data_IF_288214137720
#
_entry.id   IF_288214137720
#
_cell.length_a   1.000
_cell.length_b   1.000
_cell.length_c   1.000
_cell.angle_alpha   90.00
_cell.angle_beta   90.00
_cell.angle_gamma   90.00
#
_symmetry.space_group_name_H-M   'P 1'
#
loop_
_entity.id
_entity.type
_entity.pdbx_description
1 polymer ?
#
# COMPACT_ATOMS: atom_id res chain seq x y z
N UNK A 1 -52.47 -3.38 18.16
CA UNK A 1 -51.62 -5.00 17.76
C UNK A 1 -50.27 -4.31 17.08
N UNK A 2 -49.05 -5.20 17.34
CA UNK A 2 -48.20 -4.94 16.39
C UNK A 2 -48.28 -5.43 14.54
N UNK A 3 -47.48 -5.66 13.95
CA UNK A 3 -46.14 -4.26 13.88
C UNK A 3 -45.84 -4.49 11.66
N UNK A 4 -45.11 -3.37 11.88
CA UNK A 4 -44.16 -3.64 10.49
C UNK A 4 -43.23 -2.88 10.55
N UNK A 5 -41.87 -3.03 11.30
CA UNK A 5 -40.28 -2.10 10.64
C UNK A 5 -39.94 -2.50 9.31
N UNK A 6 -39.77 -1.72 8.71
CA UNK A 6 -38.95 -1.78 7.47
C UNK A 6 -37.35 -1.73 7.80
N UNK A 7 -36.77 -3.00 8.23
CA UNK A 7 -35.43 -2.68 8.24
C UNK A 7 -34.61 -3.18 6.97
N UNK A 8 -34.20 -1.62 6.25
CA UNK A 8 -33.48 -1.59 5.36
C UNK A 8 -31.88 -2.29 5.65
N UNK A 9 -31.45 -3.69 5.77
CA UNK A 9 -29.97 -3.44 5.41
C UNK A 9 -29.31 -2.42 5.06
N UNK A 10 -28.63 -1.55 6.20
CA UNK A 10 -27.37 -0.94 5.31
C UNK A 10 -26.08 -1.35 5.56
N UNK A 11 -25.83 -1.93 4.17
CA UNK A 11 -24.30 -2.92 4.57
C UNK A 11 -23.76 -1.79 5.35
N UNK A 12 -23.03 -2.59 6.29
CA UNK A 12 -22.22 -2.10 7.01
C UNK A 12 -20.52 -1.64 7.13
N UNK A 13 -20.58 -0.26 6.51
CA UNK A 13 -19.60 0.82 6.07
C UNK A 13 -18.69 0.05 7.05
N UNK A 14 -17.31 -1.03 7.24
CA UNK A 14 -16.37 -1.51 7.95
C UNK A 14 -15.48 0.00 7.63
N UNK A 15 -15.50 0.81 8.03
CA UNK A 15 -14.49 1.82 8.66
C UNK A 15 -13.42 0.77 9.25
N UNK A 16 -12.13 -0.02 8.82
CA UNK A 16 -11.73 -0.68 9.24
C UNK A 16 -10.65 0.09 8.54
N UNK A 17 -10.32 0.58 10.28
CA UNK A 17 -8.21 0.63 10.74
C UNK A 17 -7.94 1.78 9.30
N UNK A 18 -6.95 2.37 9.66
CA UNK A 18 -6.38 3.31 9.25
C UNK A 18 -5.41 2.28 8.22
N UNK A 19 -5.44 1.99 7.03
CA UNK A 19 -4.95 1.24 6.20
C UNK A 19 -3.45 1.39 5.35
N UNK A 20 -2.94 2.40 6.44
CA UNK A 20 -1.55 3.19 5.59
C UNK A 20 -0.88 2.59 6.48
N UNK A 21 0.19 1.54 6.47
CA UNK A 21 1.48 1.35 6.65
C UNK A 21 2.35 2.50 6.78
N UNK A 22 2.41 3.13 7.47
CA UNK A 22 3.96 4.44 7.32
C UNK A 22 4.91 3.91 8.09
N UNK A 23 6.00 3.54 7.52
CA UNK A 23 7.22 3.53 7.57
C UNK A 23 7.88 4.76 8.50
N UNK A 24 8.47 4.85 9.31
CA UNK A 24 8.28 5.64 10.70
C UNK A 24 9.95 6.26 10.20
N UNK A 25 10.23 7.63 10.11
CA UNK A 25 11.78 8.03 9.48
C UNK A 25 12.86 7.50 10.88
N UNK A 26 12.43 6.80 11.74
CA UNK A 26 13.50 6.25 12.44
C UNK A 26 13.86 4.53 11.82
N UNK A 27 13.40 3.96 10.25
CA UNK A 27 13.17 3.02 10.59
C UNK A 27 13.79 3.00 9.10
N UNK A 28 13.27 4.13 8.24
CA UNK A 28 14.63 4.22 7.34
C UNK A 28 15.64 4.25 6.97
N UNK A 29 16.32 3.85 5.95
CA UNK A 29 17.94 2.79 5.50
C UNK A 29 18.31 3.93 4.64
N UNK A 30 18.88 4.90 4.66
CA UNK A 30 20.22 5.56 3.87
C UNK A 30 21.54 4.71 3.80
N UNK A 31 21.53 4.41 2.19
CA UNK A 31 22.58 3.33 1.55
C UNK A 31 23.89 4.80 1.54
N UNK A 32 25.20 4.05 1.79
CA UNK A 32 26.52 4.96 1.41
C UNK A 32 26.80 4.91 0.68
N UNK A 33 26.45 4.71 -0.56
CA UNK A 33 26.52 5.30 -2.31
C UNK A 33 25.35 5.20 -3.02
N UNK A 34 25.14 5.82 -3.72
CA UNK A 34 23.70 5.95 -4.86
C UNK A 34 23.92 4.58 -5.98
N UNK A 35 22.52 4.45 -5.57
CA UNK A 35 22.27 2.94 -6.65
C UNK A 35 21.08 3.17 -7.40
N UNK A 36 21.39 2.76 -8.73
CA UNK A 36 19.81 2.57 -9.55
C UNK A 36 19.38 1.66 -9.41
N UNK A 37 18.31 1.75 -8.88
CA UNK A 37 17.58 0.31 -8.59
C UNK A 37 15.82 0.05 -9.28
N UNK A 38 16.09 -0.72 -10.34
CA UNK A 38 14.72 -0.90 -10.92
C UNK A 38 13.55 -1.33 -11.06
N UNK A 39 13.67 -2.61 -10.21
CA UNK A 39 12.28 -3.47 -9.70
C UNK A 39 12.56 -3.55 -8.12
N UNK A 40 11.13 -3.19 -6.88
CA UNK A 40 10.76 -3.94 -6.25
C UNK A 40 9.80 -4.69 -6.30
N UNK A 41 9.66 -6.33 -5.02
CA UNK A 41 9.27 -7.09 -5.15
C UNK A 41 8.91 -7.24 -3.77
N UNK A 42 7.84 -7.64 -3.54
CA UNK A 42 6.96 -7.85 -2.56
C UNK A 42 6.00 -8.57 -2.36
N UNK A 43 6.12 -10.02 -1.33
CA UNK A 43 5.25 -11.16 -1.52
C UNK A 43 3.78 -10.39 -0.36
N UNK A 44 2.48 -10.18 -0.74
CA UNK A 44 1.18 -9.62 -0.28
C UNK A 44 0.38 -11.19 -0.57
N UNK A 45 -0.53 -11.00 0.98
CA UNK A 45 -1.62 -11.90 0.87
C UNK A 45 -2.92 -11.57 1.59
N UNK A 46 -3.53 -11.37 1.23
CA UNK A 46 -5.08 -10.70 0.92
C UNK A 46 -5.54 -11.78 1.92
N UNK A 47 -5.10 -13.32 1.23
CA UNK A 47 -6.49 -14.11 2.32
C UNK A 47 -6.18 -14.36 3.15
N UNK A 48 -4.76 -14.63 3.83
CA UNK A 48 -3.69 -14.87 4.98
C UNK A 48 -3.82 -13.61 6.19
N UNK A 49 -3.57 -12.31 5.44
CA UNK A 49 -3.17 -11.55 6.17
C UNK A 49 -4.27 -10.04 6.19
N UNK A 50 -5.52 -10.78 5.74
CA UNK A 50 -7.23 -9.69 5.68
C UNK A 50 -6.79 -8.17 5.76
N UNK A 51 -7.00 -7.48 6.88
CA UNK A 51 -7.69 -5.95 6.86
C UNK A 51 -6.10 -5.54 6.57
N UNK A 52 -4.82 -6.52 7.12
CA UNK A 52 -3.62 -5.80 7.65
C UNK A 52 -2.75 -5.79 5.77
N UNK A 53 -3.39 -6.21 5.10
CA UNK A 53 -3.18 -6.31 3.82
C UNK A 53 -3.06 -4.62 2.90
N UNK A 54 -1.79 -4.10 2.43
CA UNK A 54 -1.79 -3.01 1.93
C UNK A 54 -3.04 -3.11 0.89
N UNK A 55 -3.74 -1.86 1.08
CA UNK A 55 -4.58 -1.47 -0.70
C UNK A 55 -3.73 -0.68 -1.32
N UNK A 56 -2.47 0.26 -0.72
CA UNK A 56 -1.12 1.18 -1.64
C UNK A 56 -0.14 1.31 -1.38
N UNK A 57 0.50 0.96 -1.86
CA UNK A 57 1.69 1.13 -1.67
C UNK A 57 2.32 2.32 -2.22
N UNK A 58 3.26 3.73 -2.14
CA UNK A 58 3.92 4.52 -2.06
C UNK A 58 5.72 4.49 -2.36
N UNK A 59 6.19 4.19 -2.85
CA UNK A 59 7.62 4.22 -3.11
C UNK A 59 8.15 5.43 -2.97
N UNK A 60 9.09 5.95 -2.18
CA UNK A 60 9.38 7.50 -1.54
C UNK A 60 11.18 7.14 -1.88
N UNK A 61 12.31 8.22 -2.87
CA UNK A 61 13.73 7.96 -3.17
C UNK A 61 14.15 9.55 -2.53
N UNK A 62 14.93 9.64 -2.44
CA UNK A 62 15.88 11.11 -1.98
C UNK A 62 16.98 10.40 -1.69
N UNK A 63 18.28 11.83 -1.45
CA UNK A 63 19.50 11.77 -1.13
C UNK A 63 19.66 11.72 0.38
N UNK A 64 18.30 11.90 0.98
CA UNK A 64 18.31 11.77 2.82
C UNK A 64 16.67 11.96 2.93
N UNK A 65 16.12 11.79 4.30
CA UNK A 65 15.49 11.39 4.79
C UNK A 65 14.54 12.76 4.56
N UNK A 66 14.84 13.64 4.65
CA UNK A 66 14.30 15.00 4.37
C UNK A 66 13.99 15.36 2.91
N UNK A 67 14.42 14.60 1.85
CA UNK A 67 13.73 14.89 0.54
C UNK A 67 13.38 13.90 0.09
N UNK A 68 13.07 12.45 0.79
CA UNK A 68 12.06 11.94 -0.29
C UNK A 68 10.86 12.16 -1.10
N UNK A 69 10.66 11.92 -2.61
CA UNK A 69 9.78 12.12 -3.03
C UNK A 69 9.05 10.80 -4.21
N UNK A 70 7.89 10.47 -3.48
CA UNK A 70 7.22 9.79 -4.25
C UNK A 70 7.66 9.39 -5.89
N UNK A 71 8.06 8.80 -6.08
CA UNK A 71 8.33 8.13 -7.54
C UNK A 71 7.57 7.32 -8.46
N UNK A 72 6.77 6.35 -7.05
CA UNK A 72 5.99 5.38 -7.59
C UNK A 72 4.57 5.58 -6.64
N UNK A 73 3.42 5.56 -7.03
CA UNK A 73 2.41 4.78 -6.02
C UNK A 73 1.60 3.32 -7.13
N UNK A 74 0.73 2.26 -6.29
CA UNK A 74 0.67 1.06 -6.46
C UNK A 74 -0.39 0.59 -6.19
N UNK A 75 -2.03 0.60 -6.28
CA UNK A 75 -3.21 0.50 -6.05
C UNK A 75 -3.04 -0.91 -5.43
N UNK A 76 -3.45 -1.32 -4.89
CA UNK A 76 -3.51 -3.22 -4.54
C UNK A 76 -5.58 -3.38 -4.21
N UNK A 77 -5.60 -4.65 -5.34
CA UNK A 77 -7.10 -5.05 -4.92
C UNK A 77 -6.54 -6.34 -4.74
N UNK A 78 -6.71 -6.99 -3.13
CA UNK A 78 -7.04 -8.17 -2.47
C UNK A 78 -5.27 -8.62 -3.13
N UNK A 79 -4.69 -8.34 -3.73
CA UNK A 79 -3.18 -9.39 -4.14
C UNK A 79 -3.37 -10.56 -3.03
N UNK A 80 -2.39 -11.53 -4.21
CA UNK A 80 -1.88 -12.75 -3.10
C UNK A 80 -0.78 -13.19 -4.42
N UNK A 81 0.28 -13.47 -3.70
CA UNK A 81 1.80 -13.73 -4.39
C UNK A 81 2.81 -12.75 -4.48
N UNK A 82 3.49 -12.73 -5.50
CA UNK A 82 4.79 -11.88 -5.58
C UNK A 82 4.20 -10.72 -5.90
N UNK A 83 4.45 -9.71 -5.96
CA UNK A 83 3.87 -7.82 -6.48
C UNK A 83 4.94 -7.46 -6.65
N UNK A 84 4.95 -7.06 -8.57
CA UNK A 84 6.26 -6.45 -9.25
C UNK A 84 6.23 -5.36 -9.43
N UNK A 85 7.14 -4.33 -8.52
CA UNK A 85 6.70 -2.27 -9.02
C UNK A 85 8.09 -2.64 -10.10
N UNK A 86 7.87 -1.84 -11.02
CA UNK A 86 9.04 -1.41 -11.41
C UNK A 86 9.03 0.20 -11.28
N UNK A 87 10.43 0.70 -10.85
CA UNK A 87 11.32 1.99 -11.00
C UNK A 87 11.90 2.68 -11.87
N UNK A 88 11.63 2.05 -12.83
CA UNK A 88 12.41 2.58 -14.21
C UNK A 88 11.46 3.24 -14.55
N UNK A 89 11.49 4.23 -14.99
CA UNK A 89 10.57 5.58 -15.52
C UNK A 89 10.11 5.76 -16.72
N UNK A 90 10.32 4.35 -17.59
CA UNK A 90 9.53 3.88 -18.38
C UNK A 90 8.02 3.39 -18.18
N UNK A 91 7.13 4.17 -17.96
CA UNK A 91 5.79 3.72 -18.41
C UNK A 91 5.44 3.38 -19.72
N UNK A 92 5.09 2.16 -19.69
CA UNK A 92 4.08 1.62 -21.45
C UNK A 92 3.42 2.32 -21.38
N UNK A 93 3.21 3.38 -21.61
CA UNK A 93 1.71 3.77 -22.65
C UNK A 93 1.19 2.59 -23.33
#
# INVERSE_FOLDING_TARGET
MATESSEGEEEGKLMGGNQQLTIDDEDLREMAKKAAWSLVVLYVDFKLDESYTPSKISIRAGDGFQNLKEIKSVELVKPTGWVYISLSGNDPR
#
